data_IF_319411118126
#
_entry.id   IF_319411118126
#
_cell.length_a   1.000
_cell.length_b   1.000
_cell.length_c   1.000
_cell.angle_alpha   90.00
_cell.angle_beta   90.00
_cell.angle_gamma   90.00
#
_symmetry.space_group_name_H-M   'P 1'
#
loop_
_entity.id
_entity.type
_entity.pdbx_description
1 polymer ?
#
# COMPACT_ATOMS: atom_id res chain seq x y z
N UNK A 1 -4.36 42.73 -32.44
CA UNK A 1 -3.37 41.59 -31.49
C UNK A 1 -3.69 41.79 -30.00
N UNK A 2 -3.75 43.11 -29.47
CA UNK A 2 -3.56 42.82 -28.14
C UNK A 2 -5.85 42.29 -27.63
N UNK A 3 -6.45 42.60 -28.55
CA UNK A 3 -7.64 42.20 -28.13
C UNK A 3 -8.19 40.72 -27.89
N UNK A 4 -7.72 40.47 -28.72
CA UNK A 4 -7.52 38.92 -28.92
C UNK A 4 -6.54 37.88 -28.08
N UNK A 5 -5.21 38.32 -27.58
CA UNK A 5 -4.68 37.97 -26.25
C UNK A 5 -5.39 38.14 -25.05
N UNK A 6 -6.57 39.18 -25.18
CA UNK A 6 -7.32 39.42 -23.62
C UNK A 6 -8.44 37.89 -23.76
N UNK A 7 -9.17 38.14 -25.05
CA UNK A 7 -10.30 36.69 -24.72
C UNK A 7 -9.22 35.57 -24.74
N UNK A 8 -8.11 35.02 -25.46
CA UNK A 8 -7.74 34.16 -25.20
C UNK A 8 -6.54 34.06 -23.33
N UNK A 9 -6.72 34.89 -22.88
CA UNK A 9 -6.26 34.93 -21.51
C UNK A 9 -7.57 34.50 -20.74
N UNK A 10 -8.67 35.64 -21.10
CA UNK A 10 -10.06 34.76 -20.36
C UNK A 10 -10.11 33.43 -20.32
N UNK A 11 -10.71 32.92 -21.79
CA UNK A 11 -11.00 31.39 -21.54
C UNK A 11 -10.04 30.64 -20.97
N UNK A 12 -8.40 30.68 -20.72
CA UNK A 12 -7.63 29.68 -19.84
C UNK A 12 -7.95 30.11 -18.95
N UNK A 13 -8.24 31.04 -18.05
CA UNK A 13 -8.59 31.02 -16.64
C UNK A 13 -9.88 30.49 -16.37
N UNK A 14 -10.96 30.65 -17.34
CA UNK A 14 -12.38 30.22 -16.84
C UNK A 14 -12.19 28.34 -17.35
N UNK A 15 -11.35 27.95 -17.81
CA UNK A 15 -10.54 26.74 -17.99
C UNK A 15 -10.17 26.33 -16.53
N UNK A 16 -9.64 26.56 -16.10
CA UNK A 16 -9.06 26.28 -14.38
C UNK A 16 -9.66 26.67 -13.20
N UNK A 17 -11.04 27.14 -13.28
CA UNK A 17 -11.80 27.81 -12.23
C UNK A 17 -12.78 25.87 -12.59
N UNK A 18 -13.08 25.53 -13.36
CA UNK A 18 -13.73 24.25 -13.12
C UNK A 18 -13.14 23.21 -12.97
N UNK A 19 -11.86 22.83 -12.29
CA UNK A 19 -10.97 21.50 -12.07
C UNK A 19 -11.33 21.31 -10.94
N UNK A 20 -12.50 22.22 -9.83
CA UNK A 20 -12.11 21.65 -8.29
C UNK A 20 -13.41 21.32 -8.59
N UNK A 21 -14.14 20.28 -8.76
CA UNK A 21 -15.05 19.40 -7.73
C UNK A 21 -15.03 19.76 -6.52
N UNK A 22 -15.69 20.68 -5.52
CA UNK A 22 -15.39 20.32 -3.98
C UNK A 22 -15.96 19.11 -3.67
N UNK A 23 -15.09 18.12 -3.38
CA UNK A 23 -15.49 16.93 -2.45
C UNK A 23 -16.78 16.93 -1.69
N UNK A 24 -17.51 16.90 -1.90
CA UNK A 24 -18.82 16.58 -0.51
C UNK A 24 -18.86 15.60 -0.08
N UNK A 25 -18.57 14.95 0.70
CA UNK A 25 -18.99 13.76 1.81
C UNK A 25 -20.00 13.34 1.70
N UNK A 26 -20.52 12.05 1.48
CA UNK A 26 -22.16 11.51 1.33
C UNK A 26 -22.21 11.43 3.06
N UNK A 27 -23.72 11.47 3.50
CA UNK A 27 -23.66 11.12 4.59
C UNK A 27 -23.08 9.20 5.66
N UNK A 28 -22.73 8.92 4.72
CA UNK A 28 -22.31 7.33 5.19
C UNK A 28 -20.62 7.47 5.32
N UNK A 29 -20.04 8.49 4.86
CA UNK A 29 -18.77 8.85 4.88
C UNK A 29 -19.03 9.47 6.07
N UNK A 30 -19.42 10.17 6.27
CA UNK A 30 -19.38 11.14 7.58
C UNK A 30 -19.52 10.88 9.02
N UNK A 31 -20.24 9.57 8.74
CA UNK A 31 -20.86 8.55 9.56
C UNK A 31 -19.44 7.57 9.92
N UNK A 32 -18.66 7.08 8.94
CA UNK A 32 -17.58 6.30 9.01
C UNK A 32 -16.67 6.76 9.53
N UNK A 33 -15.83 8.29 9.54
CA UNK A 33 -15.00 9.37 9.83
C UNK A 33 -15.13 9.28 11.61
N UNK A 34 -16.42 9.84 11.67
CA UNK A 34 -17.36 9.75 13.61
C UNK A 34 -16.82 8.75 13.80
N UNK A 35 -17.17 7.71 13.54
CA UNK A 35 -17.01 6.32 14.09
C UNK A 35 -15.43 6.08 14.31
N UNK A 36 -14.93 5.92 13.31
CA UNK A 36 -13.38 6.28 13.69
C UNK A 36 -12.65 6.53 14.21
N UNK A 37 -12.70 7.68 14.18
CA UNK A 37 -12.37 8.75 15.42
C UNK A 37 -13.18 8.23 17.13
N UNK A 38 -14.16 7.65 17.05
CA UNK A 38 -14.56 7.34 17.96
C UNK A 38 -13.41 5.26 18.72
N UNK A 39 -13.21 4.97 17.72
CA UNK A 39 -12.42 3.81 17.92
C UNK A 39 -11.30 3.83 18.71
N UNK A 40 -10.47 4.80 18.64
CA UNK A 40 -9.39 5.57 19.20
C UNK A 40 -7.96 4.62 18.91
N UNK A 41 -8.01 3.25 19.38
CA UNK A 41 -7.01 2.26 19.42
C UNK A 41 -7.33 1.13 18.34
N UNK A 42 -6.11 1.06 17.27
CA UNK A 42 -5.66 -0.11 16.82
C UNK A 42 -4.90 -0.64 16.57
N UNK A 43 -4.17 -1.71 16.07
CA UNK A 43 -2.92 -2.51 15.46
C UNK A 43 -2.72 -2.29 13.82
N UNK A 44 -1.65 -1.93 14.06
CA UNK A 44 -1.52 -1.42 11.96
C UNK A 44 0.29 -2.25 12.52
N UNK A 45 -0.05 -3.78 11.36
CA UNK A 45 0.52 -4.70 10.76
C UNK A 45 1.48 -4.07 9.74
N UNK A 46 2.73 -4.02 10.18
CA UNK A 46 4.04 -3.89 8.35
C UNK A 46 4.10 -5.80 8.58
N UNK A 47 3.68 -6.18 7.10
CA UNK A 47 3.88 -7.79 7.24
C UNK A 47 4.06 -7.92 5.92
N UNK A 48 5.17 -8.68 4.96
CA UNK A 48 5.77 -9.42 4.10
C UNK A 48 6.76 -9.78 3.52
N UNK A 49 7.80 -9.63 2.53
CA UNK A 49 8.96 -10.00 2.56
C UNK A 49 9.92 -9.89 3.26
N UNK A 50 9.94 -8.66 3.83
CA UNK A 50 10.67 -8.06 4.28
C UNK A 50 11.30 -7.99 5.61
N UNK A 51 9.82 -8.48 5.90
CA UNK A 51 9.91 -9.15 7.77
C UNK A 51 10.72 -11.11 7.43
N UNK A 52 11.08 -11.36 6.58
CA UNK A 52 11.84 -12.47 6.11
C UNK A 52 13.04 -12.17 6.61
N UNK A 53 13.75 -10.78 6.50
CA UNK A 53 15.01 -10.14 6.35
C UNK A 53 15.00 -9.65 7.71
N UNK A 54 14.06 -9.04 8.60
CA UNK A 54 14.19 -9.00 9.75
C UNK A 54 15.03 -7.18 10.42
N UNK A 55 14.75 -6.82 9.23
CA UNK A 55 15.10 -5.76 9.52
C UNK A 55 14.41 -3.99 8.93
N UNK A 56 13.42 -4.20 9.66
CA UNK A 56 12.30 -3.15 9.06
C UNK A 56 11.60 -3.45 7.24
N UNK A 57 10.37 -2.66 7.36
CA UNK A 57 9.61 -2.37 6.05
C UNK A 57 10.50 -1.73 5.30
N UNK A 58 11.13 -0.60 4.83
CA UNK A 58 12.37 -0.18 4.74
C UNK A 58 13.78 -1.10 4.36
N UNK A 59 13.53 -2.04 4.57
CA UNK A 59 15.26 -2.86 4.12
C UNK A 59 15.75 -2.96 3.14
N UNK A 60 14.68 -2.99 1.65
CA UNK A 60 15.23 -2.54 0.68
C UNK A 60 16.16 -1.54 0.39
N UNK A 61 15.56 -0.46 0.31
CA UNK A 61 16.27 0.56 0.24
C UNK A 61 17.64 1.02 1.38
N UNK A 62 17.34 0.42 2.45
CA UNK A 62 18.20 1.25 3.65
C UNK A 62 19.35 0.10 3.39
N UNK A 63 19.18 -0.75 3.00
CA UNK A 63 20.14 -1.78 2.30
C UNK A 63 20.63 -1.58 1.26
N UNK A 64 20.51 -0.70 0.10
CA UNK A 64 20.42 -0.86 -1.74
C UNK A 64 20.29 -2.33 -1.87
N UNK A 65 19.51 -3.01 -1.51
CA UNK A 65 19.26 -3.98 -2.19
C UNK A 65 18.68 -3.94 -3.28
N UNK A 66 19.26 -4.95 -4.60
CA UNK A 66 19.10 -4.34 -5.63
C UNK A 66 17.43 -4.86 -6.31
N UNK A 67 16.61 -4.21 -6.62
CA UNK A 67 15.12 -4.23 -7.51
C UNK A 67 15.02 -5.66 -7.71
N UNK A 68 16.10 -6.22 -8.94
CA UNK A 68 15.77 -7.53 -9.12
C UNK A 68 16.44 -8.54 -8.38
N UNK A 69 16.82 -8.16 -7.40
CA UNK A 69 17.68 -9.27 -6.61
C UNK A 69 16.57 -9.64 -5.07
N UNK A 70 15.29 -8.28 -4.54
CA UNK A 70 14.79 -8.25 -3.59
C UNK A 70 13.45 -9.32 -3.92
N UNK A 71 12.89 -9.38 -5.10
CA UNK A 71 12.11 -9.94 -5.34
C UNK A 71 12.46 -11.53 -5.79
N UNK A 72 13.34 -11.58 -5.61
CA UNK A 72 13.57 -13.43 -5.64
C UNK A 72 13.07 -13.83 -3.90
N UNK A 73 12.73 -13.33 -2.97
CA UNK A 73 12.28 -13.49 -1.28
C UNK A 73 11.08 -14.32 -1.88
N UNK A 74 10.06 -13.60 -2.69
CA UNK A 74 8.92 -14.46 -3.22
C UNK A 74 9.05 -15.74 -2.72
N UNK A 75 10.39 -16.59 -3.52
CA UNK A 75 10.21 -17.90 -4.00
C UNK A 75 10.63 -18.82 -2.65
N UNK A 76 10.74 -18.14 -1.16
CA UNK A 76 11.00 -18.56 -0.07
C UNK A 76 9.87 -18.68 1.02
N UNK A 77 8.80 -17.52 0.62
CA UNK A 77 8.22 -16.83 1.59
C UNK A 77 7.12 -18.18 1.96
N UNK A 78 7.39 -18.25 2.61
CA UNK A 78 6.17 -19.67 3.50
C UNK A 78 5.93 -19.61 4.88
N UNK A 79 5.01 -18.69 5.24
CA UNK A 79 4.59 -18.56 6.84
C UNK A 79 3.98 -19.65 6.98
N UNK A 80 4.17 -20.86 7.74
CA UNK A 80 4.16 -22.09 7.65
C UNK A 80 2.42 -21.89 9.22
N UNK A 81 3.09 -20.69 9.79
CA UNK A 81 2.66 -20.79 11.32
C UNK A 81 1.06 -19.57 10.97
N UNK A 82 1.39 -19.27 9.97
CA UNK A 82 0.18 -17.68 9.82
C UNK A 82 -1.34 -18.55 10.43
N UNK A 83 -2.07 -17.79 11.14
CA UNK A 83 -3.14 -18.25 11.08
C UNK A 83 -4.05 -16.78 11.90
N UNK A 84 -5.13 -16.39 10.78
CA UNK A 84 -5.67 -14.83 10.57
C UNK A 84 -6.80 -15.38 11.75
N UNK A 85 -7.17 -15.99 12.06
CA UNK A 85 -7.82 -16.32 13.36
C UNK A 85 -7.06 -16.19 14.45
N UNK A 86 -6.22 -16.83 14.89
CA UNK A 86 -5.39 -16.52 16.06
C UNK A 86 -4.89 -15.19 16.51
N UNK A 87 -4.34 -14.28 15.20
CA UNK A 87 -3.68 -13.02 15.01
C UNK A 87 -4.99 -12.30 15.13
N UNK A 88 -6.05 -12.31 14.82
CA UNK A 88 -7.56 -11.17 15.06
C UNK A 88 -7.81 -11.58 16.63
N UNK A 89 -7.99 -12.77 17.27
CA UNK A 89 -8.30 -12.84 18.46
C UNK A 89 -7.32 -12.27 19.44
N UNK A 90 -5.97 -12.58 19.38
CA UNK A 90 -4.86 -11.86 19.96
C UNK A 90 -5.14 -10.65 19.93
N UNK A 91 -4.99 -9.62 18.91
CA UNK A 91 -5.45 -8.11 18.74
C UNK A 91 -6.64 -8.02 19.23
N UNK A 92 -8.00 -8.31 19.33
CA UNK A 92 -9.22 -7.77 19.99
C UNK A 92 -8.97 -7.90 21.40
N UNK A 93 -8.48 -9.07 21.93
CA UNK A 93 -8.20 -9.34 23.38
C UNK A 93 -7.02 -8.28 23.84
N UNK A 94 -6.42 -7.54 23.10
CA UNK A 94 -5.68 -6.70 23.75
C UNK A 94 -6.56 -5.34 23.53
N UNK A 95 -7.23 -5.30 23.43
CA UNK A 95 -8.70 -4.47 23.37
C UNK A 95 -8.96 -3.45 21.70
N UNK A 96 -8.06 -3.70 20.73
CA UNK A 96 -8.15 -3.07 19.35
C UNK A 96 -9.32 -3.14 19.04
N UNK A 97 -9.83 -2.03 18.72
CA UNK A 97 -11.52 -1.61 17.31
C UNK A 97 -10.94 -2.16 16.36
N UNK A 98 -9.75 -2.12 15.42
CA UNK A 98 -9.65 -1.93 14.08
C UNK A 98 -8.01 -2.94 14.12
N UNK A 99 -7.85 -3.09 12.70
CA UNK A 99 -6.80 -3.85 12.17
C UNK A 99 -6.04 -2.88 10.79
N UNK A 100 -5.06 -2.02 10.59
CA UNK A 100 -4.50 -1.99 9.57
C UNK A 100 -3.99 -2.69 9.13
N UNK A 101 -3.75 -3.57 8.12
CA UNK A 101 -2.37 -4.18 7.33
C UNK A 101 -1.78 -3.72 6.09
N UNK A 102 -0.57 -3.45 6.10
CA UNK A 102 -0.25 -3.79 4.54
C UNK A 102 -0.56 -4.49 3.84
N UNK A 103 -1.22 -4.27 3.11
CA UNK A 103 -1.45 -5.37 1.45
C UNK A 103 -1.14 -5.02 0.70
N UNK A 104 0.20 -3.98 0.26
CA UNK A 104 1.18 -4.00 -0.15
C UNK A 104 1.66 -2.34 -0.20
N UNK A 105 3.45 -3.13 0.27
CA UNK A 105 4.33 -2.27 0.30
C UNK A 105 4.65 -1.38 -0.26
N UNK A 106 5.70 -0.95 -0.09
CA UNK A 106 7.08 0.14 -1.31
C UNK A 106 7.19 -1.13 -2.07
N UNK A 107 7.56 -2.24 -1.52
CA UNK A 107 8.93 -3.29 -2.51
C UNK A 107 7.65 -3.86 -3.80
N UNK A 108 6.64 -3.51 -3.58
CA UNK A 108 5.57 -4.22 -4.51
C UNK A 108 5.12 -4.86 -4.55
N UNK A 109 5.53 -6.05 -3.50
CA UNK A 109 4.56 -7.50 -3.23
C UNK A 109 3.28 -7.23 -2.41
N UNK A 110 2.54 -7.95 -2.89
CA UNK A 110 0.96 -8.12 -2.58
C UNK A 110 0.06 -9.61 -1.63
N UNK A 111 -0.24 -8.76 -0.63
CA UNK A 111 -0.63 -9.85 0.39
C UNK A 111 -1.64 -10.51 0.10
N UNK A 112 -2.44 -10.25 -1.56
CA UNK A 112 -3.41 -10.76 -2.08
C UNK A 112 -3.69 -11.53 -3.42
N UNK A 113 -4.61 -12.09 -3.38
CA UNK A 113 -4.81 -12.43 -5.48
C UNK A 113 -5.46 -11.15 -6.25
N UNK A 114 -3.87 -10.83 -7.05
CA UNK A 114 -4.61 -9.83 -8.32
C UNK A 114 -4.20 -10.28 -9.60
N UNK A 115 -4.65 -9.53 -10.63
CA UNK A 115 -4.70 -10.05 -11.96
C UNK A 115 -3.82 -9.13 -12.61
N UNK A 116 -3.49 -8.10 -12.04
CA UNK A 116 -2.46 -7.15 -12.75
C UNK A 116 -1.06 -7.36 -12.43
N UNK A 117 -0.64 -8.30 -11.60
CA UNK A 117 0.44 -8.93 -10.98
C UNK A 117 0.47 -10.36 -10.71
N UNK A 118 1.72 -11.56 -10.54
CA UNK A 118 2.10 -12.59 -10.21
C UNK A 118 2.72 -12.12 -9.23
N UNK A 119 3.02 -11.07 -8.61
CA UNK A 119 4.14 -10.65 -7.47
C UNK A 119 3.16 -10.50 -6.99
N UNK A 120 2.44 -11.61 -6.14
CA UNK A 120 1.93 -11.72 -5.05
C UNK A 120 1.91 -13.23 -4.04
N UNK A 121 1.17 -13.19 -3.18
CA UNK A 121 1.31 -14.31 -2.19
C UNK A 121 0.90 -15.31 -2.63
N UNK A 122 0.16 -15.08 -3.34
CA UNK A 122 -1.07 -16.77 -4.18
C UNK A 122 -0.35 -17.12 -5.35
N UNK A 123 0.04 -16.53 -6.39
CA UNK A 123 0.90 -16.58 -7.49
C UNK A 123 2.33 -16.68 -7.15
N UNK A 124 2.83 -16.07 -6.89
CA UNK A 124 4.60 -15.71 -6.68
C UNK A 124 5.23 -16.45 -5.76
N UNK A 125 4.42 -17.26 -4.95
CA UNK A 125 5.28 -17.80 -3.75
C UNK A 125 4.68 -19.58 -3.49
N UNK A 126 5.49 -19.94 -2.84
CA UNK A 126 5.42 -21.64 -2.35
C UNK A 126 3.65 -21.40 -1.38
N UNK A 127 3.50 -20.40 -0.78
CA UNK A 127 2.98 -20.50 0.27
C UNK A 127 1.53 -20.80 -0.41
N UNK A 128 0.89 -20.14 -1.40
CA UNK A 128 -0.37 -19.85 -2.42
C UNK A 128 -1.54 -19.86 -1.38
N UNK A 129 -1.67 -18.78 -0.31
CA UNK A 129 -2.42 -18.61 0.25
C UNK A 129 -2.63 -16.74 -0.34
N UNK A 130 -4.54 -16.59 0.39
CA UNK A 130 -4.32 -14.78 -0.14
C UNK A 130 -4.20 -14.43 1.38
N UNK A 131 -3.47 -14.06 1.90
CA UNK A 131 -3.50 -13.50 3.31
C UNK A 131 -4.68 -12.40 3.89
N UNK A 132 -4.97 -11.47 3.09
CA UNK A 132 -5.47 -9.94 2.91
C UNK A 132 -7.09 -10.93 2.84
N UNK A 133 -7.47 -11.92 2.34
CA UNK A 133 -9.03 -12.50 2.17
C UNK A 133 -9.12 -13.31 3.64
N UNK A 134 -8.03 -14.19 3.87
CA UNK A 134 -7.99 -14.71 5.33
C UNK A 134 -8.48 -13.68 6.03
N UNK A 135 -7.34 -12.62 6.26
CA UNK A 135 -7.24 -11.91 7.25
C UNK A 135 -8.97 -11.09 7.25
N UNK A 136 -9.45 -10.77 6.53
CA UNK A 136 -11.08 -9.99 6.11
C UNK A 136 -11.85 -11.22 7.00
N UNK A 137 -11.98 -11.74 6.69
CA UNK A 137 -12.85 -13.61 6.68
C UNK A 137 -12.93 -13.87 8.15
N UNK A 138 -11.03 -13.72 9.19
CA UNK A 138 -10.96 -13.73 10.21
C UNK A 138 -11.94 -12.55 11.13
N UNK A 139 -11.49 -11.22 10.51
CA UNK A 139 -11.75 -10.13 11.18
C UNK A 139 -13.55 -10.00 11.17
N UNK A 140 -14.04 -10.17 10.00
CA UNK A 140 -15.50 -10.49 10.18
C UNK A 140 -16.40 -11.70 10.85
N UNK A 141 -15.21 -12.48 11.51
CA UNK A 141 -16.21 -13.66 12.38
C UNK A 141 -15.91 -12.79 13.46
N UNK A 142 -14.92 -12.42 13.97
CA UNK A 142 -14.44 -11.51 14.65
C UNK A 142 -15.10 -10.32 15.35
N UNK A 143 -16.02 -9.85 14.48
CA UNK A 143 -16.65 -8.54 14.49
C UNK A 143 -15.33 -7.14 15.04
N UNK A 144 -14.13 -6.97 14.44
CA UNK A 144 -13.31 -6.09 14.60
C UNK A 144 -13.42 -5.78 12.80
N UNK A 145 -13.04 -4.09 12.99
CA UNK A 145 -12.61 -4.10 11.23
C UNK A 145 -11.44 -3.90 10.90
N UNK A 146 -11.29 -4.48 9.40
CA UNK A 146 -10.13 -4.32 8.76
C UNK A 146 -9.68 -2.95 7.95
N UNK A 147 -8.75 -2.21 8.25
CA UNK A 147 -8.22 -1.39 6.88
C UNK A 147 -7.27 -2.19 6.77
N UNK A 148 -7.39 -1.18 4.80
CA UNK A 148 -5.98 -2.13 4.10
C UNK A 148 -5.30 -0.59 3.65
N UNK A 149 -4.13 -1.02 4.13
CA UNK A 149 -3.07 0.09 3.66
C UNK A 149 -2.48 -0.17 2.28
N UNK A 150 -2.35 0.20 1.22
CA UNK A 150 -2.23 -0.11 -0.23
C UNK A 150 -0.88 1.40 -1.01
N UNK A 151 0.44 0.85 -0.80
CA UNK A 151 1.02 1.68 -1.22
C UNK A 151 1.04 1.95 -2.97
N UNK A 152 0.98 3.05 -3.51
CA UNK A 152 1.05 3.67 -4.57
C UNK A 152 2.34 3.77 -5.31
N UNK A 153 3.39 4.06 -4.01
CA UNK A 153 4.99 3.55 -4.15
C UNK A 153 5.17 2.31 -4.40
N UNK A 154 6.17 1.99 -5.40
CA UNK A 154 6.34 0.80 -6.32
C UNK A 154 7.89 0.87 -6.37
N UNK A 155 8.84 0.24 -5.85
CA UNK A 155 10.25 0.01 -5.83
C UNK A 155 10.93 -0.71 -6.59
N UNK A 156 10.11 -1.65 -6.63
CA UNK A 156 10.07 -2.89 -8.01
C UNK A 156 10.17 -2.53 -9.44
N UNK A 157 9.64 -0.92 -9.78
CA UNK A 157 9.15 -0.73 -11.04
C UNK A 157 10.85 -0.01 -11.60
N UNK A 158 10.42 -0.60 -12.97
CA UNK A 158 11.42 0.02 -14.23
C UNK A 158 11.87 1.78 -14.21
N UNK A 159 10.66 1.95 -13.85
CA UNK A 159 10.61 3.88 -13.82
C UNK A 159 10.34 4.71 -12.87
N UNK A 160 10.72 3.82 -11.38
CA UNK A 160 10.63 4.06 -9.88
C UNK A 160 11.91 5.29 -10.35
N UNK A 161 11.65 6.81 -10.12
CA UNK A 161 12.88 7.58 -10.01
C UNK A 161 13.85 7.36 -8.68
N UNK A 162 15.33 7.59 -9.28
CA UNK A 162 16.45 7.36 -8.11
C UNK A 162 16.61 8.38 -7.38
N UNK A 163 16.64 8.30 -6.41
CA UNK A 163 17.59 9.63 -5.94
C UNK A 163 16.54 10.58 -5.31
N UNK A 164 15.08 10.53 -4.99
CA UNK A 164 14.19 10.86 -4.68
C UNK A 164 14.09 10.73 -3.21
N UNK A 165 14.81 10.22 -2.87
CA UNK A 165 14.38 9.66 -1.35
C UNK A 165 15.88 9.74 -0.26
N UNK A 166 17.09 9.69 -1.70
CA UNK A 166 18.28 9.43 -1.15
C UNK A 166 18.63 8.14 -0.42
N UNK A 167 18.00 7.07 -0.57
CA UNK A 167 18.11 5.70 -0.69
C UNK A 167 18.12 4.86 -1.69
N UNK A 168 18.97 3.87 -2.18
CA UNK A 168 19.03 3.10 -2.88
C UNK A 168 18.45 2.51 -3.03
N UNK A 169 18.33 1.49 -4.25
CA UNK A 169 17.34 0.48 -4.81
C UNK A 169 18.17 -0.38 -5.89
N UNK A 170 19.95 -0.70 -5.49
CA UNK A 170 20.80 -0.60 -6.33
C UNK A 170 21.00 -0.47 -7.51
N UNK A 171 20.15 0.18 -8.26
CA UNK A 171 19.97 1.35 -9.52
C UNK A 171 20.95 2.12 -9.94
N UNK A 172 21.49 1.87 -11.29
CA UNK A 172 22.57 2.68 -11.63
C UNK A 172 21.74 4.21 -11.42
N UNK A 173 22.85 5.15 -10.75
CA UNK A 173 22.32 6.68 -10.34
C UNK A 173 22.43 7.23 -12.00
N UNK A 174 20.94 7.81 -12.15
CA UNK A 174 21.50 8.63 -13.84
C UNK A 174 20.22 8.19 -14.83
N UNK A 175 19.64 7.09 -14.44
CA UNK A 175 18.49 6.38 -15.41
C UNK A 175 16.98 6.82 -15.19
N UNK A 176 17.01 8.00 -14.09
CA UNK A 176 15.16 8.04 -13.98
C UNK A 176 14.70 8.68 -15.28
N UNK A 177 14.18 7.60 -16.02
CA UNK A 177 13.02 8.67 -17.41
C UNK A 177 11.61 8.27 -16.76
N UNK A 178 11.06 9.81 -16.70
CA UNK A 178 9.70 10.07 -16.41
C UNK A 178 9.15 10.22 -17.68
N UNK A 179 8.53 9.32 -18.01
CA UNK A 179 7.94 9.91 -19.19
C UNK A 179 6.28 10.30 -19.06
#
# INVERSE_FOLDING_TARGET
MKKTLLVIATLLMSYVGMAQETYHPTAENLKAREQFQDEKFGIFLHWGLYSMVGAGEWVMTNRDINYKEYPKLAKTFYPSEFDADAWVKAIKAAGARYITITTRHHDGFSLFKTTTSTYNSVDGTPFKRDIIKEMADACQRNGIKLHLYYSHLDWGREDYPQGRTGLGTGRDKGKANWS
#
